data_IF_430489187898
#
_entry.id   IF_430489187898
#
_cell.length_a   1.000
_cell.length_b   1.000
_cell.length_c   1.000
_cell.angle_alpha   90.00
_cell.angle_beta   90.00
_cell.angle_gamma   90.00
#
_symmetry.space_group_name_H-M   'P 1'
#
loop_
_entity.id
_entity.type
_entity.pdbx_description
1 polymer ?
#
# COMPACT_ATOMS: atom_id res chain seq x y z
N UNK A 1 -11.29 15.40 10.03
CA UNK A 1 -10.23 14.89 9.86
C UNK A 1 -9.48 13.98 11.07
N UNK A 2 -9.92 13.01 12.29
CA UNK A 2 -9.28 11.91 11.82
C UNK A 2 -7.56 11.93 12.19
N UNK A 3 -7.34 11.60 13.15
CA UNK A 3 -5.84 11.02 13.88
C UNK A 3 -4.62 11.41 12.97
N UNK A 4 -3.42 11.21 13.17
CA UNK A 4 -2.33 11.45 12.65
C UNK A 4 -1.96 10.29 11.72
N UNK A 5 -2.26 9.18 12.27
CA UNK A 5 -1.70 7.96 11.10
C UNK A 5 -3.18 7.75 9.76
N UNK A 6 -4.21 8.17 10.53
CA UNK A 6 -5.59 8.00 9.72
C UNK A 6 -4.87 9.31 8.35
N UNK A 7 -4.32 10.21 8.10
CA UNK A 7 -3.99 11.52 7.78
C UNK A 7 -2.87 11.05 7.11
N UNK A 8 -2.02 10.04 7.55
CA UNK A 8 -0.77 9.68 6.60
C UNK A 8 -1.21 9.10 5.73
N UNK A 9 -2.48 7.12 6.09
CA UNK A 9 -2.74 6.91 5.42
C UNK A 9 -3.38 6.94 4.42
N UNK A 10 -4.50 8.06 4.46
CA UNK A 10 -5.26 8.79 3.28
C UNK A 10 -4.38 9.18 2.34
N UNK A 11 -3.30 10.04 2.88
CA UNK A 11 -2.21 10.54 1.68
C UNK A 11 -1.44 9.69 1.01
N UNK A 12 -1.22 8.74 1.76
CA UNK A 12 0.23 7.47 1.03
C UNK A 12 -0.93 6.56 -0.08
N UNK A 13 -2.27 6.26 0.54
CA UNK A 13 -2.79 5.51 -0.47
C UNK A 13 -3.80 6.28 -1.47
N UNK A 14 -3.95 7.56 -1.58
CA UNK A 14 -4.53 8.30 -2.78
C UNK A 14 -3.53 8.84 -3.33
N UNK A 15 -2.30 9.22 -2.96
CA UNK A 15 -1.52 9.10 -4.08
C UNK A 15 -0.58 8.00 -4.80
N UNK A 16 -0.98 6.88 -4.35
CA UNK A 16 -0.07 5.56 -4.65
C UNK A 16 -1.06 6.01 -6.22
N UNK A 17 -2.64 5.31 -5.70
CA UNK A 17 -3.58 5.53 -6.80
C UNK A 17 -3.48 6.54 -7.63
N UNK A 18 -3.21 7.55 -7.50
CA UNK A 18 -2.83 8.44 -8.74
C UNK A 18 -1.72 8.36 -9.48
N UNK A 19 -0.38 7.42 -9.09
CA UNK A 19 0.98 7.39 -9.77
C UNK A 19 -0.14 6.39 -10.65
N UNK A 20 -0.69 5.26 -9.70
CA UNK A 20 -1.53 3.87 -10.67
C UNK A 20 -1.51 4.84 -11.91
N UNK A 21 -2.27 5.62 -11.48
CA UNK A 21 -3.19 6.03 -13.25
C UNK A 21 -2.32 6.84 -13.83
N UNK A 22 -1.25 7.64 -13.46
CA UNK A 22 -0.28 8.39 -14.47
C UNK A 22 0.46 7.35 -15.19
N UNK A 23 0.70 6.11 -14.83
CA UNK A 23 1.67 4.87 -15.38
C UNK A 23 1.17 3.94 -16.44
N UNK A 24 -0.23 4.62 -16.43
CA UNK A 24 -1.08 3.34 -17.02
C UNK A 24 -1.04 2.11 -16.14
N UNK A 25 -1.26 1.62 -15.12
CA UNK A 25 -1.08 0.71 -13.83
C UNK A 25 -1.99 -0.48 -14.96
N UNK A 26 -2.29 -1.57 -15.49
CA UNK A 26 -3.15 -2.37 -15.21
C UNK A 26 -4.54 -2.39 -14.24
N UNK A 27 -3.70 -2.19 -13.09
CA UNK A 27 -4.86 -2.58 -11.73
C UNK A 27 -5.11 -1.09 -11.19
N UNK A 28 -5.76 -0.28 -10.84
CA UNK A 28 -6.23 0.90 -10.19
C UNK A 28 -7.01 1.00 -9.59
N UNK A 29 -6.79 0.59 -7.65
CA UNK A 29 -7.43 0.48 -6.48
C UNK A 29 -8.42 1.22 -6.42
N UNK A 30 -9.38 1.00 -6.07
CA UNK A 30 -10.94 2.00 -5.89
C UNK A 30 -10.59 3.30 -4.97
N UNK A 31 -11.17 4.22 -4.94
CA UNK A 31 -11.04 5.62 -4.03
C UNK A 31 -10.98 5.04 -2.55
N UNK A 32 -9.90 5.81 -1.58
CA UNK A 32 -10.21 4.83 -0.31
C UNK A 32 -11.19 4.63 0.49
N UNK A 33 -12.43 5.79 0.44
CA UNK A 33 -13.71 6.11 0.84
C UNK A 33 -14.79 4.38 0.55
N UNK A 34 -14.33 3.83 -0.70
CA UNK A 34 -14.89 2.50 -1.29
C UNK A 34 -14.24 1.48 -0.97
N UNK A 35 -12.90 1.68 0.17
CA UNK A 35 -12.27 0.20 0.73
C UNK A 35 -12.78 -0.58 2.07
N UNK A 36 -13.11 -1.34 1.56
CA UNK A 36 -13.24 -2.28 3.15
C UNK A 36 -12.91 -1.86 3.87
N UNK A 37 -13.64 -2.08 5.27
CA UNK A 37 -13.01 -1.94 6.63
C UNK A 37 -11.39 -2.77 6.92
N UNK A 38 -11.63 -3.86 6.87
CA UNK A 38 -10.88 -4.70 7.00
C UNK A 38 -9.46 -4.57 6.08
N UNK A 39 -9.83 -3.82 4.91
CA UNK A 39 -8.66 -3.72 4.43
C UNK A 39 -7.80 -1.95 5.23
N UNK A 40 -9.06 -1.10 5.46
CA UNK A 40 -8.69 0.02 6.09
C UNK A 40 -8.01 -0.15 7.44
N UNK A 41 -8.03 -1.05 7.87
CA UNK A 41 -7.56 -1.63 8.91
C UNK A 41 -6.13 -1.91 9.25
N UNK A 42 -6.04 -2.86 8.57
CA UNK A 42 -4.61 -3.57 7.67
C UNK A 42 -3.71 -2.19 7.62
N UNK A 43 -4.26 -1.43 6.30
CA UNK A 43 -3.25 -0.23 5.72
C UNK A 43 -2.94 0.68 6.88
N UNK A 44 -3.80 0.68 7.79
CA UNK A 44 -3.59 1.96 8.83
C UNK A 44 -2.17 1.57 9.91
N UNK A 45 -2.66 -0.17 10.41
CA UNK A 45 -0.86 -0.82 10.96
C UNK A 45 -0.16 -1.18 10.00
N UNK A 46 -0.07 -1.22 8.60
CA UNK A 46 0.87 -1.18 7.35
C UNK A 46 1.77 0.56 7.96
N UNK A 47 0.94 1.51 7.60
CA UNK A 47 1.22 3.13 7.37
C UNK A 47 2.14 3.71 9.19
N UNK A 48 1.38 3.16 10.08
CA UNK A 48 1.66 3.40 11.43
C UNK A 48 3.18 2.66 11.55
N UNK A 49 3.47 1.26 11.31
CA UNK A 49 4.95 1.09 11.43
C UNK A 49 5.46 1.83 10.15
N UNK A 50 5.51 1.73 8.74
CA UNK A 50 6.26 2.38 7.84
C UNK A 50 6.47 4.03 8.29
N UNK A 51 5.80 4.72 8.61
CA UNK A 51 6.18 5.94 9.36
C UNK A 51 6.70 6.03 10.24
N UNK A 52 7.23 4.96 11.65
CA UNK A 52 7.65 4.57 12.79
C UNK A 52 9.55 4.55 12.35
N UNK A 53 10.05 3.83 13.49
CA UNK A 53 11.30 3.37 13.35
C UNK A 53 11.65 2.21 12.88
N UNK A 54 11.01 0.98 12.79
CA UNK A 54 10.62 -0.22 12.46
C UNK A 54 10.05 0.02 10.59
N UNK A 55 10.51 1.05 10.43
CA UNK A 55 9.69 0.74 8.41
C UNK A 55 10.86 0.11 7.77
N UNK A 56 10.17 -0.71 6.70
CA UNK A 56 11.29 -1.10 5.79
C UNK A 56 11.57 -0.09 4.73
N UNK A 57 12.89 -0.44 3.87
CA UNK A 57 13.38 0.14 2.55
C UNK A 57 13.25 -0.69 1.96
N UNK A 58 13.09 -2.01 1.87
CA UNK A 58 13.27 -2.92 0.52
C UNK A 58 11.91 -3.04 0.03
N UNK A 59 11.83 -2.91 -1.14
CA UNK A 59 10.75 -3.26 -2.15
C UNK A 59 10.44 -4.47 -1.76
N UNK A 60 11.17 -5.63 -1.94
CA UNK A 60 10.71 -6.75 -2.00
C UNK A 60 10.35 -7.37 -0.56
N UNK A 61 10.79 -6.53 0.58
CA UNK A 61 10.24 -7.23 1.87
C UNK A 61 9.20 -6.18 2.17
N UNK A 62 8.56 -5.26 1.75
CA UNK A 62 7.19 -4.66 1.90
C UNK A 62 6.03 -5.47 0.94
N UNK A 63 6.14 -6.22 -0.45
CA UNK A 63 5.73 -6.81 -1.42
C UNK A 63 5.73 -8.19 -0.33
N UNK A 64 6.85 -8.28 -0.05
CA UNK A 64 5.90 -9.88 1.11
C UNK A 64 4.89 -9.59 1.80
N UNK A 65 5.95 -8.53 2.74
CA UNK A 65 4.31 -7.87 3.84
C UNK A 65 2.93 -8.17 3.66
N UNK A 66 3.11 -7.21 2.39
CA UNK A 66 1.24 -7.30 1.36
C UNK A 66 0.99 -8.29 0.80
N UNK A 67 1.85 -9.45 0.36
CA UNK A 67 1.58 -10.49 0.11
C UNK A 67 1.01 -11.62 1.37
N UNK A 68 1.68 -11.92 2.41
CA UNK A 68 1.32 -12.09 3.19
C UNK A 68 -0.29 -11.66 3.84
N UNK A 69 -0.52 -10.31 4.20
CA UNK A 69 -1.94 -9.46 4.49
C UNK A 69 -2.99 -10.32 3.47
N UNK A 70 -2.66 -10.18 2.15
CA UNK A 70 -3.74 -10.65 1.14
C UNK A 70 -3.66 -12.09 1.64
N UNK A 71 -3.27 -12.51 1.46
CA UNK A 71 -2.90 -14.15 1.93
C UNK A 71 -4.11 -14.28 3.21
N UNK A 72 -4.11 -13.80 4.26
CA UNK A 72 -4.22 -13.63 5.41
C UNK A 72 -5.56 -13.38 5.49
N UNK A 73 -6.17 -12.49 4.49
CA UNK A 73 -7.40 -12.04 4.14
C UNK A 73 -8.29 -12.61 3.89
N UNK A 74 -7.45 -13.97 2.87
CA UNK A 74 -8.35 -14.62 1.82
C UNK A 74 -7.75 -14.63 0.75
N UNK A 75 -7.22 -13.59 0.36
CA UNK A 75 -6.71 -13.31 -1.34
C UNK A 75 -5.77 -14.44 -1.93
N UNK A 76 -6.13 -15.17 -3.02
CA UNK A 76 -5.38 -16.30 -3.62
C UNK A 76 -4.62 -15.51 -4.89
N UNK A 77 -3.93 -15.92 -5.30
CA UNK A 77 -2.50 -15.92 -7.02
C UNK A 77 -4.34 -16.61 -7.69
N UNK A 78 -3.90 -15.52 -8.68
CA UNK A 78 -5.06 -15.81 -10.30
C UNK A 78 -4.59 -14.40 -11.22
N UNK A 79 -4.86 -15.11 -12.33
CA UNK A 79 -4.01 -14.19 -13.67
C UNK A 79 -4.54 -12.65 -13.61
N UNK A 80 -6.29 -12.55 -13.18
CA UNK A 80 -6.68 -11.59 -13.03
C UNK A 80 -6.89 -11.05 -11.55
N UNK A 81 -6.62 -9.67 -11.64
CA UNK A 81 -7.48 -8.82 -10.39
C UNK A 81 -8.91 -8.94 -10.20
N UNK A 82 -9.74 -9.64 -9.08
CA UNK A 82 -11.56 -9.96 -8.81
C UNK A 82 -11.68 -9.48 -7.25
N UNK A 83 -11.87 -8.77 -6.67
CA UNK A 83 -12.16 -8.28 -5.57
C UNK A 83 -13.30 -9.44 -4.61
N UNK A 84 -14.34 -9.50 -5.61
CA UNK A 84 -15.44 -10.61 -5.22
C UNK A 84 -14.89 -12.31 -4.88
N UNK A 85 -13.75 -12.51 -5.77
CA UNK A 85 -13.41 -13.51 -6.09
C UNK A 85 -11.82 -13.60 -4.56
N UNK A 86 -11.17 -12.22 -4.18
CA UNK A 86 -9.97 -12.53 -4.15
C UNK A 86 -9.10 -12.70 -4.58
N UNK A 87 -8.59 -12.66 -5.92
CA UNK A 87 -7.97 -13.08 -6.47
C UNK A 87 -6.96 -11.79 -6.74
N UNK A 88 -5.80 -11.85 -6.81
CA UNK A 88 -4.11 -10.80 -7.47
C UNK A 88 -3.41 -11.07 -8.51
N UNK A 89 -3.21 -11.43 -9.42
CA UNK A 89 -2.26 -11.68 -9.89
C UNK A 89 -0.92 -11.39 -9.29
N UNK A 90 -0.19 -10.28 -8.84
CA UNK A 90 0.92 -10.52 -8.00
C UNK A 90 1.05 -10.68 -6.78
N UNK A 91 0.59 -11.96 -6.50
CA UNK A 91 0.68 -12.68 -5.25
C UNK A 91 1.77 -13.56 -5.93
N UNK A 92 2.66 -13.06 -6.35
CA UNK A 92 4.14 -14.15 -6.87
C UNK A 92 5.22 -13.45 -6.07
N UNK A 93 6.30 -14.12 -5.75
CA UNK A 93 7.69 -13.77 -5.65
C UNK A 93 7.92 -12.33 -6.16
N UNK A 94 8.33 -11.95 -5.55
CA UNK A 94 9.23 -10.77 -6.04
C UNK A 94 10.20 -10.19 -7.36
N UNK A 95 10.91 -11.27 -7.30
CA UNK A 95 12.02 -11.53 -8.76
C UNK A 95 10.34 -11.62 -10.30
N UNK A 96 9.34 -12.57 -9.68
CA UNK A 96 8.45 -12.62 -10.66
C UNK A 96 7.57 -11.43 -11.50
N UNK A 97 7.82 -10.38 -10.45
CA UNK A 97 7.25 -9.54 -10.84
C UNK A 97 7.52 -8.84 -12.03
N UNK A 98 7.00 -8.01 -12.75
CA UNK A 98 7.04 -7.41 -13.98
C UNK A 98 7.79 -5.79 -13.70
N UNK A 99 8.31 -4.90 -14.55
CA UNK A 99 9.00 -3.94 -13.58
C UNK A 99 8.16 -3.02 -13.03
N UNK A 100 6.58 -2.64 -13.95
CA UNK A 100 6.26 -1.52 -13.37
C UNK A 100 5.38 -2.13 -11.79
N UNK A 101 5.14 -3.38 -11.70
CA UNK A 101 4.91 -4.00 -10.26
C UNK A 101 5.70 -3.66 -9.57
N UNK A 102 7.19 -3.77 -9.34
CA UNK A 102 8.60 -3.37 -8.59
C UNK A 102 8.16 -1.99 -8.20
N UNK A 103 8.19 -1.26 -9.36
CA UNK A 103 8.30 0.26 -9.64
C UNK A 103 7.18 0.26 -8.50
N UNK A 104 5.64 -0.09 -8.19
CA UNK A 104 4.96 0.18 -7.18
C UNK A 104 5.29 0.40 -6.10
N UNK A 105 6.30 -0.46 -5.53
CA UNK A 105 6.49 -0.90 -3.71
C UNK A 105 7.51 0.00 -3.60
N UNK A 106 8.44 0.69 -4.64
CA UNK A 106 9.40 1.68 -4.37
C UNK A 106 8.96 3.12 -4.70
N UNK A 107 7.64 3.60 -5.34
CA UNK A 107 6.78 4.78 -4.79
C UNK A 107 6.04 4.54 -3.50
N UNK A 108 5.77 3.55 -3.43
CA UNK A 108 5.33 3.20 -1.73
C UNK A 108 6.14 4.01 -0.75
N UNK A 109 7.49 3.26 -0.63
CA UNK A 109 8.30 3.64 0.13
C UNK A 109 8.55 5.30 -0.08
N UNK A 110 8.52 6.00 -1.04
CA UNK A 110 9.01 6.92 -1.01
C UNK A 110 7.88 7.98 -0.68
N UNK A 111 6.64 7.55 -0.94
CA UNK A 111 5.43 7.96 0.04
C UNK A 111 4.81 7.94 1.22
N UNK A 112 5.61 6.87 1.72
CA UNK A 112 5.32 6.63 3.19
C UNK A 112 6.79 7.57 3.93
N UNK A 113 7.83 7.51 3.05
CA UNK A 113 8.26 8.81 3.92
C UNK A 113 7.84 10.40 3.53
N UNK A 114 7.59 10.71 2.82
CA UNK A 114 6.60 11.89 2.62
C UNK A 114 5.71 11.97 3.76
N UNK A 115 5.09 10.92 3.70
CA UNK A 115 3.83 11.58 5.32
C UNK A 115 4.69 11.34 6.46
N UNK A 116 5.70 10.15 6.74
CA UNK A 116 6.66 10.61 7.72
C UNK A 116 7.69 11.54 8.25
N UNK A 117 7.37 12.28 7.43
CA UNK A 117 8.90 13.43 7.56
C UNK A 117 8.29 14.89 7.36
N UNK A 118 6.60 14.64 6.72
CA UNK A 118 5.89 16.07 6.02
C UNK A 118 4.47 16.02 6.74
N UNK A 119 4.13 14.83 6.95
CA UNK A 119 2.32 14.58 7.82
C UNK A 119 2.86 14.47 9.40
N UNK A 120 2.74 15.92 10.24
CA UNK A 120 2.97 15.59 11.57
C UNK A 120 1.85 16.56 12.40
N UNK A 121 1.84 15.98 13.66
CA UNK A 121 1.51 17.21 14.69
C UNK A 121 2.59 18.30 15.44
N UNK A 122 2.43 19.63 14.71
CA UNK A 122 2.89 20.46 15.43
C UNK A 122 3.35 20.95 16.80
N UNK A 123 3.15 19.53 17.67
CA UNK A 123 3.30 20.10 19.22
C UNK A 123 5.24 19.39 19.37
N UNK A 124 5.18 18.26 18.36
CA UNK A 124 6.35 17.01 18.63
C UNK A 124 7.33 17.76 17.87
N UNK A 125 7.92 19.50 17.71
CA UNK A 125 8.67 19.69 16.63
C UNK A 125 9.26 20.56 17.64
#
# INVERSE_FOLDING_TARGET
MENLNERRAEFVYNAARLAAIASNAPIVPVQWSEREEAFKSQFLDVIERQCGEQRSKSPEELHGSWMQSYLSMGWVYGDTYDREKKTHPDLVPYADLNQLERDKDGVFIALCEIARQFIYELALR
#
